data_IF_680702839910
#
_entry.id   IF_680702839910
#
_cell.length_a   1.000
_cell.length_b   1.000
_cell.length_c   1.000
_cell.angle_alpha   90.00
_cell.angle_beta   90.00
_cell.angle_gamma   90.00
#
_symmetry.space_group_name_H-M   'P 1'
#
loop_
_entity.id
_entity.type
_entity.pdbx_description
1 polymer ?
#
# COMPACT_ATOMS: atom_id res chain seq x y z
N UNK A 1 -2.23 -19.22 -12.86
CA UNK A 1 -1.04 -18.78 -12.25
C UNK A 1 -0.85 -17.20 -12.40
N UNK A 2 -0.71 -16.86 -11.71
CA UNK A 2 -0.92 -15.44 -11.59
C UNK A 2 0.27 -14.48 -12.34
N UNK A 3 -0.57 -13.60 -13.32
CA UNK A 3 0.25 -13.61 -13.97
C UNK A 3 0.70 -11.79 -13.37
N UNK A 4 1.50 -10.80 -14.46
CA UNK A 4 2.09 -9.06 -13.90
C UNK A 4 0.73 -8.66 -14.13
N UNK A 5 0.10 -9.05 -15.15
CA UNK A 5 -1.66 -8.53 -15.15
C UNK A 5 -2.80 -8.26 -13.87
N UNK A 6 -2.88 -9.37 -14.13
CA UNK A 6 -3.43 -9.77 -12.68
C UNK A 6 -2.85 -9.28 -11.56
N UNK A 7 -1.74 -9.03 -10.81
CA UNK A 7 -1.63 -8.60 -9.83
C UNK A 7 -1.37 -6.86 -9.86
N UNK A 8 -1.53 -6.37 -10.84
CA UNK A 8 -1.61 -4.82 -11.18
C UNK A 8 -2.79 -4.51 -10.84
N UNK A 9 -3.85 -5.17 -11.60
CA UNK A 9 -5.37 -5.84 -11.47
C UNK A 9 -6.19 -5.82 -10.21
N UNK A 10 -5.77 -6.79 -8.98
CA UNK A 10 -5.73 -6.44 -7.86
C UNK A 10 -5.08 -5.66 -7.26
N UNK A 11 -3.94 -4.92 -6.93
CA UNK A 11 -3.84 -3.57 -6.71
C UNK A 11 -4.32 -2.39 -7.44
N UNK A 12 -4.55 -1.80 -8.72
CA UNK A 12 -5.37 -1.12 -9.08
C UNK A 12 -6.89 -0.84 -8.67
N UNK A 13 -7.52 -1.97 -8.22
CA UNK A 13 -9.02 -2.83 -8.09
C UNK A 13 -9.07 -1.87 -6.18
N UNK A 14 -7.91 -2.66 -5.37
CA UNK A 14 -8.15 -2.00 -4.17
C UNK A 14 -7.45 -0.29 -3.86
N UNK A 15 -6.81 -0.11 -4.82
CA UNK A 15 -6.49 1.62 -4.49
C UNK A 15 -7.62 2.44 -5.11
N UNK A 16 -8.82 2.12 -6.11
CA UNK A 16 -10.50 2.31 -6.75
C UNK A 16 -10.94 2.18 -5.39
N UNK A 17 -11.31 0.98 -4.78
CA UNK A 17 -11.82 1.00 -3.30
C UNK A 17 -10.89 2.15 -2.32
N UNK A 18 -10.29 2.28 -2.22
CA UNK A 18 -9.81 3.27 -0.97
C UNK A 18 -9.58 4.40 -1.15
N UNK A 19 -9.87 4.93 -3.11
CA UNK A 19 -9.98 6.02 -3.33
C UNK A 19 -11.12 6.31 -3.75
N UNK A 20 -12.13 5.73 -3.68
CA UNK A 20 -13.21 5.72 -4.11
C UNK A 20 -13.64 6.58 -5.68
N UNK A 21 -12.88 5.69 -6.23
CA UNK A 21 -12.53 6.17 -8.40
C UNK A 21 -13.17 4.73 -8.72
N UNK A 22 -12.81 4.54 -10.08
CA UNK A 22 -12.19 3.70 -10.68
C UNK A 22 -11.14 3.05 -10.90
N UNK A 23 -10.74 1.65 -11.25
CA UNK A 23 -9.95 1.40 -11.39
C UNK A 23 -8.94 1.55 -12.77
N UNK A 24 -9.76 1.64 -13.46
CA UNK A 24 -9.16 2.29 -14.55
C UNK A 24 -9.07 4.40 -14.54
N UNK A 25 -8.97 4.60 -13.48
CA UNK A 25 -9.14 6.32 -13.19
C UNK A 25 -7.56 6.09 -13.36
N UNK A 26 -6.46 5.18 -12.77
CA UNK A 26 -5.30 5.31 -12.65
C UNK A 26 -4.51 5.12 -13.86
N UNK A 27 -5.23 4.57 -14.93
CA UNK A 27 -4.80 4.11 -16.27
C UNK A 27 -4.41 5.31 -17.26
N UNK A 28 -5.51 6.35 -16.67
CA UNK A 28 -5.57 7.65 -17.81
C UNK A 28 -4.22 8.33 -17.88
N UNK A 29 -4.43 9.53 -19.33
CA UNK A 29 -3.26 10.48 -19.08
C UNK A 29 -3.45 11.45 -18.33
N UNK A 30 -4.76 11.75 -18.22
CA UNK A 30 -5.09 13.12 -17.77
C UNK A 30 -5.09 12.76 -15.91
N UNK A 31 -4.52 13.45 -14.85
CA UNK A 31 -4.85 13.54 -13.81
C UNK A 31 -6.07 13.39 -13.45
N UNK A 32 -6.66 12.99 -12.36
CA UNK A 32 -8.10 12.56 -11.55
C UNK A 32 -8.19 13.00 -10.66
N UNK A 33 -9.18 13.75 -10.27
CA UNK A 33 -9.57 14.29 -8.64
C UNK A 33 -11.19 13.70 -8.13
N UNK A 34 -11.01 13.23 -7.53
CA UNK A 34 -12.25 12.48 -6.44
C UNK A 34 -12.44 12.69 -5.16
N UNK A 35 -13.83 13.18 -4.68
CA UNK A 35 -13.51 13.58 -4.14
C UNK A 35 -13.81 12.76 -2.54
N UNK A 36 -12.98 12.71 -1.46
CA UNK A 36 -12.68 11.51 -0.42
C UNK A 36 -14.39 11.56 0.00
N UNK A 37 -14.56 9.81 0.39
CA UNK A 37 -15.64 9.49 1.24
C UNK A 37 -15.38 8.30 1.85
N UNK A 38 -15.83 7.86 2.89
CA UNK A 38 -15.57 6.56 3.67
C UNK A 38 -16.17 5.44 3.08
N UNK A 39 -15.42 4.26 3.12
CA UNK A 39 -15.81 2.75 2.01
C UNK A 39 -15.26 2.34 3.26
N UNK A 40 -16.23 0.93 3.37
CA UNK A 40 -16.23 -0.05 4.42
C UNK A 40 -15.21 -1.18 3.67
N UNK A 41 -15.09 -0.83 2.50
CA UNK A 41 -13.91 -1.67 1.81
C UNK A 41 -12.68 -1.76 1.75
N UNK A 42 -12.69 -0.15 1.89
CA UNK A 42 -11.15 0.41 1.94
C UNK A 42 -10.55 -0.35 3.24
N UNK A 43 -9.21 -0.18 2.30
CA UNK A 43 -8.07 -0.96 3.59
C UNK A 43 -7.99 -0.22 5.21
N UNK A 44 -8.47 -1.21 5.81
CA UNK A 44 -8.99 -0.95 7.39
C UNK A 44 -7.96 0.03 8.14
N UNK A 45 -6.91 0.09 7.69
CA UNK A 45 -5.55 1.12 8.55
C UNK A 45 -5.94 2.56 8.18
N UNK A 46 -7.00 2.67 6.85
CA UNK A 46 -6.99 4.17 6.05
C UNK A 46 -7.77 4.76 7.41
N UNK A 47 -7.64 5.92 7.72
CA UNK A 47 -8.70 6.98 8.12
C UNK A 47 -9.71 7.97 6.93
N UNK A 48 -10.65 7.53 6.40
CA UNK A 48 -11.29 8.05 5.51
C UNK A 48 -12.33 8.97 6.24
N UNK A 49 -12.70 9.51 5.61
CA UNK A 49 -11.96 10.32 3.94
C UNK A 49 -10.79 11.27 4.55
N UNK A 50 -10.22 10.61 3.22
CA UNK A 50 -8.43 11.78 3.62
C UNK A 50 -8.91 13.01 3.52
N UNK A 51 -8.07 14.26 3.69
CA UNK A 51 -7.73 15.37 3.54
C UNK A 51 -7.36 15.35 2.25
N UNK A 52 -6.40 15.13 1.98
CA UNK A 52 -5.76 15.06 0.64
C UNK A 52 -5.08 13.59 1.02
N UNK A 53 -4.98 12.50 -0.89
CA UNK A 53 -4.34 11.52 -0.93
C UNK A 53 -3.46 11.89 -2.32
N UNK A 54 -2.67 11.44 -2.88
CA UNK A 54 -2.07 11.53 -4.41
C UNK A 54 -1.59 10.21 -4.35
N UNK A 55 -2.09 9.81 -5.01
CA UNK A 55 -2.16 8.07 -6.08
C UNK A 55 -1.02 7.95 -7.05
N UNK A 56 -0.17 7.42 -7.41
CA UNK A 56 0.26 7.26 -9.08
C UNK A 56 0.48 5.69 -8.77
N UNK A 57 0.07 5.11 -10.48
CA UNK A 57 0.92 3.96 -10.64
C UNK A 57 1.75 4.60 -11.91
N UNK A 58 1.90 5.76 -12.31
CA UNK A 58 2.96 6.25 -13.20
C UNK A 58 2.95 7.36 -14.58
N UNK A 59 1.50 6.66 -14.47
CA UNK A 59 0.62 7.36 -16.05
C UNK A 59 0.21 8.34 -15.37
N UNK A 60 -0.54 8.67 -14.20
CA UNK A 60 -1.16 9.92 -14.00
C UNK A 60 -1.28 10.27 -12.05
N UNK A 61 -2.07 11.37 -12.00
CA UNK A 61 -2.23 11.30 -10.56
C UNK A 61 -3.60 11.19 -9.93
N UNK A 62 -4.26 9.87 -9.50
CA UNK A 62 -5.37 9.51 -9.07
C UNK A 62 -5.78 10.92 -7.57
N UNK A 63 -5.81 11.91 -7.20
CA UNK A 63 -5.84 12.86 -6.22
C UNK A 63 -7.33 12.70 -5.10
N UNK A 64 -7.07 11.88 -3.88
CA UNK A 64 -8.62 11.91 -3.55
C UNK A 64 -8.65 13.13 -2.58
N UNK A 65 -9.35 13.98 -2.11
CA UNK A 65 -9.64 14.85 -1.45
C UNK A 65 -10.78 15.36 -1.10
N UNK A 66 -10.36 15.79 0.00
CA UNK A 66 -11.81 17.03 0.77
C UNK A 66 -11.93 17.84 -0.33
N UNK A 67 -13.28 18.02 -0.59
CA UNK A 67 -13.69 18.98 -1.87
C UNK A 67 -12.88 20.57 -1.52
N UNK A 68 -13.04 20.97 -0.63
CA UNK A 68 -12.66 22.35 -0.04
C UNK A 68 -11.38 22.71 -0.40
N UNK A 69 -10.26 21.82 -0.88
CA UNK A 69 -9.17 21.89 -1.05
C UNK A 69 -8.31 21.07 -2.53
N UNK A 70 -9.73 21.38 -3.37
CA UNK A 70 -9.75 21.23 -5.02
C UNK A 70 -8.89 21.75 -5.88
N UNK A 71 -8.93 23.44 -5.57
CA UNK A 71 -8.23 24.50 -6.19
C UNK A 71 -6.65 24.39 -6.12
N UNK A 72 -6.01 24.17 -4.29
CA UNK A 72 -4.81 23.55 -3.98
C UNK A 72 -4.03 22.44 -5.10
N UNK A 73 -5.01 21.53 -4.82
CA UNK A 73 -4.19 20.12 -5.31
C UNK A 73 -4.66 20.30 -7.09
N UNK A 74 -5.38 20.57 -7.62
CA UNK A 74 -5.77 20.84 -8.80
C UNK A 74 -4.21 21.64 -9.43
N UNK A 75 -4.46 22.68 -8.72
CA UNK A 75 -3.18 23.63 -9.10
C UNK A 75 -1.50 23.41 -9.23
N UNK A 76 -1.51 21.94 -8.02
CA UNK A 76 -0.35 21.54 -7.87
C UNK A 76 0.05 20.57 -8.68
N UNK A 77 -0.97 19.61 -9.14
CA UNK A 77 -0.74 18.16 -10.06
C UNK A 77 -1.04 18.36 -11.81
N UNK A 78 -1.04 19.97 -11.63
CA UNK A 78 -1.59 20.47 -12.86
C UNK A 78 0.33 21.64 -13.71
N UNK A 79 1.12 21.44 -12.59
CA UNK A 79 1.96 21.92 -12.36
C UNK A 79 3.03 21.45 -12.58
N UNK A 80 3.74 20.24 -12.26
CA UNK A 80 4.60 19.22 -12.39
C UNK A 80 4.00 18.15 -13.20
N UNK A 81 5.04 17.42 -13.64
CA UNK A 81 4.93 15.92 -14.20
C UNK A 81 4.73 15.32 -13.16
N UNK A 82 4.11 13.73 -13.49
CA UNK A 82 3.92 13.02 -12.50
C UNK A 82 5.18 12.92 -11.44
N UNK A 83 5.82 11.99 -11.96
CA UNK A 83 7.18 11.81 -10.85
C UNK A 83 7.49 12.79 -10.37
N UNK A 84 7.49 14.37 -10.38
CA UNK A 84 8.28 15.26 -10.02
C UNK A 84 7.27 15.71 -8.96
N UNK A 85 5.72 15.55 -8.88
CA UNK A 85 4.89 15.49 -7.68
C UNK A 85 5.32 15.00 -6.50
N UNK A 86 6.22 13.95 -6.28
CA UNK A 86 6.24 13.22 -5.27
C UNK A 86 7.66 13.34 -4.80
N UNK A 87 8.69 14.46 -5.47
CA UNK A 87 9.94 14.98 -5.22
C UNK A 87 10.11 15.72 -4.03
N UNK A 88 10.97 15.33 -3.31
CA UNK A 88 10.81 16.57 -1.67
C UNK A 88 10.27 18.10 -1.89
N UNK A 89 11.59 18.40 -3.32
CA UNK A 89 11.03 20.05 -3.43
C UNK A 89 10.20 20.84 -3.62
N UNK A 90 9.28 19.71 -4.54
CA UNK A 90 8.14 20.19 -5.15
C UNK A 90 6.91 19.91 -3.83
N UNK A 91 7.03 18.88 -3.28
CA UNK A 91 5.93 17.97 -2.10
C UNK A 91 6.33 19.62 -1.05
N UNK A 92 7.42 20.12 -1.12
CA UNK A 92 7.42 21.62 -0.26
C UNK A 92 6.48 22.14 -0.33
N UNK A 93 6.34 22.62 -1.67
CA UNK A 93 5.05 23.89 -2.38
C UNK A 93 3.72 23.25 -2.40
N UNK A 94 3.55 21.97 -2.40
CA UNK A 94 2.26 21.34 -1.84
C UNK A 94 2.10 21.82 0.12
N UNK A 95 2.99 21.31 0.36
CA UNK A 95 2.87 21.53 2.21
C UNK A 95 3.13 23.43 2.59
N UNK A 96 3.59 23.99 1.63
CA UNK A 96 3.25 25.23 2.23
C UNK A 96 1.99 25.57 1.46
N UNK A 97 1.22 25.50 0.58
CA UNK A 97 0.07 25.60 0.28
C UNK A 97 -0.87 25.36 1.23
N UNK A 98 -0.72 24.24 1.84
CA UNK A 98 -1.70 23.51 3.07
C UNK A 98 -1.24 24.00 4.60
N UNK A 99 -0.06 24.90 4.77
CA UNK A 99 0.39 25.06 5.96
C UNK A 99 -0.87 26.27 6.64
N UNK A 100 -0.93 27.25 5.91
CA UNK A 100 -2.21 28.33 6.50
C UNK A 100 -3.85 27.64 6.53
N UNK A 101 -4.09 25.82 6.58
CA UNK A 101 -5.10 25.43 6.86
C UNK A 101 -4.52 24.61 7.71
N UNK A 102 -3.23 24.47 8.80
CA UNK A 102 -3.07 23.70 9.76
C UNK A 102 -2.71 22.09 9.46
N UNK A 103 -2.25 21.60 7.96
CA UNK A 103 -2.04 20.77 7.70
C UNK A 103 -1.02 20.34 6.88
N UNK A 104 -0.12 19.39 6.70
CA UNK A 104 0.86 18.95 6.60
C UNK A 104 0.78 17.39 5.76
N UNK A 105 2.71 17.36 5.16
CA UNK A 105 2.54 16.20 5.05
C UNK A 105 2.51 14.95 5.72
N UNK A 106 2.02 13.57 6.22
CA UNK A 106 2.23 13.40 7.23
C UNK A 106 2.90 11.69 6.85
N UNK A 107 2.79 11.37 5.72
CA UNK A 107 2.91 10.28 4.80
C UNK A 107 3.69 10.31 3.38
N UNK A 108 4.60 9.12 3.13
CA UNK A 108 4.86 8.83 1.84
C UNK A 108 5.06 7.66 1.81
N UNK A 109 4.78 6.81 0.95
CA UNK A 109 5.06 5.53 0.48
C UNK A 109 5.70 5.16 -0.76
N UNK A 110 6.53 4.11 -1.03
CA UNK A 110 6.39 3.42 -2.29
C UNK A 110 6.23 2.16 -2.58
N UNK A 111 5.56 1.56 -2.96
CA UNK A 111 5.09 0.44 -2.89
C UNK A 111 5.35 -0.53 -4.07
N UNK A 112 5.99 -1.74 -3.93
CA UNK A 112 6.42 -2.58 -5.48
C UNK A 112 5.62 -4.07 -5.25
N UNK A 113 5.77 -3.59 -6.44
CA UNK A 113 4.43 -5.18 -7.07
C UNK A 113 5.33 -6.37 -7.49
N UNK A 114 5.03 -7.44 -7.14
CA UNK A 114 6.07 -8.61 -7.28
C UNK A 114 6.20 -8.66 -8.72
N UNK A 115 7.12 -9.14 -9.66
CA UNK A 115 7.34 -9.38 -11.29
C UNK A 115 7.36 -10.59 -11.15
N UNK A 116 6.23 -11.76 -11.59
CA UNK A 116 6.39 -13.06 -11.51
C UNK A 116 7.13 -13.59 -12.88
N UNK A 117 8.11 -12.82 -13.58
CA UNK A 117 8.86 -13.36 -14.72
C UNK A 117 10.15 -13.40 -14.37
N UNK A 118 10.99 -12.42 -13.51
CA UNK A 118 11.87 -12.65 -12.92
C UNK A 118 11.63 -13.04 -11.20
N UNK A 119 10.23 -13.40 -10.65
CA UNK A 119 10.47 -13.93 -9.60
C UNK A 119 10.81 -15.47 -9.54
N UNK A 120 11.96 -15.39 -9.20
CA UNK A 120 12.76 -16.84 -8.80
C UNK A 120 12.54 -17.44 -7.04
N UNK A 121 12.56 -18.45 -7.00
CA UNK A 121 11.96 -19.46 -5.30
C UNK A 121 13.82 -19.24 -5.35
N UNK A 122 14.15 -18.83 -3.82
CA UNK A 122 15.54 -18.39 -3.42
C UNK A 122 15.88 -19.85 -2.10
N UNK A 123 16.76 -20.73 -2.37
CA UNK A 123 17.14 -21.42 -1.43
C UNK A 123 16.89 -21.17 -0.06
N UNK A 124 16.43 -21.76 0.86
CA UNK A 124 16.37 -21.21 2.01
C UNK A 124 16.62 -22.95 2.97
N UNK A 125 17.26 -23.02 3.80
CA UNK A 125 17.37 -23.89 4.69
C UNK A 125 16.77 -24.40 5.62
N UNK A 126 16.01 -23.18 5.74
CA UNK A 126 14.94 -22.94 7.22
C UNK A 126 13.44 -23.95 6.72
N UNK A 127 12.79 -24.61 7.40
CA UNK A 127 11.38 -25.07 7.21
C UNK A 127 10.44 -23.67 7.12
N UNK A 128 9.65 -23.34 5.95
CA UNK A 128 8.68 -22.09 5.88
C UNK A 128 6.78 -22.78 5.97
N UNK A 129 6.21 -21.86 6.78
CA UNK A 129 5.21 -21.92 6.79
C UNK A 129 4.34 -21.31 7.22
N UNK A 130 3.64 -20.96 6.27
CA UNK A 130 2.53 -19.77 5.95
C UNK A 130 1.42 -19.81 7.79
N UNK A 131 1.23 -18.84 7.95
CA UNK A 131 0.57 -18.65 9.31
C UNK A 131 -0.80 -17.87 9.05
N UNK A 132 -1.42 -18.28 9.23
CA UNK A 132 -2.89 -17.73 9.50
C UNK A 132 -3.41 -17.06 10.63
N UNK A 133 -4.52 -16.18 10.90
CA UNK A 133 -4.61 -15.69 11.76
C UNK A 133 -4.93 -16.26 13.37
N UNK A 134 -5.71 -17.55 13.87
CA UNK A 134 -5.21 -18.33 14.41
C UNK A 134 -3.61 -18.92 15.10
N UNK A 135 -2.55 -18.82 14.35
CA UNK A 135 -1.34 -19.54 14.36
C UNK A 135 -0.72 -17.95 15.16
N UNK A 136 -0.93 -16.79 15.00
CA UNK A 136 -0.50 -15.67 15.89
C UNK A 136 -1.25 -15.72 17.37
N UNK A 137 -2.41 -16.27 17.33
CA UNK A 137 -2.23 -15.91 19.12
C UNK A 137 -1.32 -15.96 20.09
N UNK A 138 -0.22 -16.99 19.97
CA UNK A 138 0.58 -17.19 21.01
C UNK A 138 1.87 -16.59 20.52
N UNK A 139 1.79 -16.03 19.50
CA UNK A 139 2.79 -15.22 19.16
C UNK A 139 3.47 -13.47 19.17
N UNK A 140 2.06 -13.06 19.82
CA UNK A 140 1.89 -11.94 20.53
C UNK A 140 2.91 -11.46 21.50
N UNK A 141 4.17 -11.86 21.47
CA UNK A 141 5.52 -11.43 22.57
C UNK A 141 6.31 -10.20 21.50
N UNK A 142 7.24 -9.92 23.10
CA UNK A 142 8.30 -8.96 22.65
C UNK A 142 8.97 -9.39 22.07
N UNK A 143 9.31 -10.57 21.14
CA UNK A 143 10.33 -10.80 20.60
C UNK A 143 9.72 -10.72 19.26
N UNK A 144 8.17 -10.75 18.85
CA UNK A 144 8.22 -10.47 17.41
C UNK A 144 7.59 -9.28 17.23
N UNK A 145 7.74 -7.94 18.29
CA UNK A 145 7.23 -7.27 18.37
C UNK A 145 7.31 -6.56 17.20
N UNK A 146 8.51 -6.39 16.47
CA UNK A 146 8.55 -5.67 14.97
C UNK A 146 7.45 -6.55 13.52
N UNK A 147 7.11 -7.22 14.04
CA UNK A 147 6.16 -7.87 13.09
C UNK A 147 5.43 -8.13 13.68
N UNK A 148 4.73 -8.59 14.88
CA UNK A 148 3.45 -8.42 15.30
C UNK A 148 2.90 -7.12 16.39
N UNK A 149 2.00 -6.86 16.28
CA UNK A 149 1.51 -5.58 17.07
C UNK A 149 0.36 -6.32 18.11
N UNK A 150 -0.19 -6.07 19.09
CA UNK A 150 -1.32 -7.05 19.97
C UNK A 150 -2.49 -5.66 20.04
N UNK A 151 -2.13 -4.76 19.93
CA UNK A 151 -3.30 -3.84 19.65
C UNK A 151 -3.46 -3.24 18.01
N UNK A 152 -3.01 -4.19 17.37
CA UNK A 152 -3.82 -3.94 15.88
C UNK A 152 -3.41 -5.63 15.22
N UNK A 153 -3.65 -6.67 16.41
CA UNK A 153 -4.14 -8.16 15.61
C UNK A 153 -4.93 -8.27 15.36
N UNK A 154 -5.99 -7.70 14.84
CA UNK A 154 -7.20 -7.52 14.44
C UNK A 154 -6.81 -7.31 12.59
N UNK A 155 -5.63 -6.79 12.56
CA UNK A 155 -5.26 -6.49 10.79
C UNK A 155 -4.39 -7.69 10.09
N UNK A 156 -3.51 -8.42 11.33
CA UNK A 156 -2.95 -9.72 11.12
C UNK A 156 -3.77 -10.89 10.63
N UNK A 157 -3.75 -11.26 9.39
CA UNK A 157 -4.16 -12.28 8.91
C UNK A 157 -3.41 -13.23 8.30
N UNK A 158 -2.15 -12.89 7.56
CA UNK A 158 -1.41 -13.79 6.91
C UNK A 158 0.34 -13.32 7.44
N UNK A 159 1.14 -14.35 7.53
CA UNK A 159 2.34 -13.82 7.40
C UNK A 159 3.19 -15.80 6.61
N UNK A 160 3.93 -15.26 7.23
CA UNK A 160 5.29 -16.37 6.63
C UNK A 160 6.33 -16.78 8.09
N UNK A 161 6.47 -17.92 8.38
CA UNK A 161 7.10 -18.13 9.80
C UNK A 161 8.13 -19.27 9.34
N UNK A 162 9.65 -18.91 9.61
CA UNK A 162 10.88 -19.34 9.24
C UNK A 162 10.95 -20.17 10.58
N UNK A 163 11.10 -21.31 10.60
CA UNK A 163 11.68 -22.86 11.20
C UNK A 163 13.22 -23.48 11.34
N UNK A 164 13.32 -23.28 12.80
CA UNK A 164 15.03 -24.37 13.10
C UNK A 164 14.46 -25.52 13.53
N UNK A 165 14.68 -26.44 13.17
CA UNK A 165 14.80 -27.39 14.08
C UNK A 165 13.14 -27.44 14.81
N UNK A 166 11.97 -27.11 14.18
CA UNK A 166 11.03 -26.87 14.89
C UNK A 166 10.66 -25.79 15.95
N UNK A 167 11.17 -25.12 15.74
CA UNK A 167 11.69 -23.44 16.55
C UNK A 167 11.20 -22.07 15.58
N UNK A 168 10.08 -21.74 15.36
CA UNK A 168 10.36 -20.24 14.93
C UNK A 168 11.32 -19.95 14.82
N UNK A 169 12.13 -19.20 14.40
CA UNK A 169 13.45 -18.24 14.35
C UNK A 169 13.21 -16.60 13.57
N UNK A 170 12.01 -16.75 12.73
CA UNK A 170 11.98 -15.79 12.03
C UNK A 170 10.07 -15.51 11.61
N UNK A 171 9.23 -14.18 11.91
CA UNK A 171 8.35 -13.83 11.25
C UNK A 171 7.79 -12.68 10.09
N UNK A 172 7.27 -13.05 9.49
CA UNK A 172 6.85 -12.01 8.44
C UNK A 172 5.23 -11.94 8.24
N UNK A 173 4.87 -10.75 8.53
CA UNK A 173 3.32 -10.65 8.44
C UNK A 173 3.03 -10.12 7.24
N UNK A 174 1.63 -10.15 6.86
CA UNK A 174 1.37 -9.65 5.54
C UNK A 174 -0.16 -8.73 6.15
N UNK A 175 -0.29 -7.81 6.22
CA UNK A 175 -1.72 -7.00 6.78
C UNK A 175 -2.98 -7.27 5.56
N UNK A 176 -3.92 -7.41 6.37
CA UNK A 176 -5.47 -7.95 4.99
C UNK A 176 -5.67 -6.70 3.77
N UNK A 177 -5.15 -6.76 3.25
CA UNK A 177 -5.39 -6.53 1.62
C UNK A 177 -6.92 -7.84 1.42
N UNK A 178 -8.30 -7.05 1.02
CA UNK A 178 -9.41 -7.70 0.90
C UNK A 178 -9.29 -8.80 -0.15
N UNK A 179 -8.56 -8.84 -1.52
CA UNK A 179 -8.26 -9.68 -2.37
C UNK A 179 -6.59 -10.54 -2.41
N UNK A 180 -5.55 -10.07 -1.54
CA UNK A 180 -4.35 -11.23 -1.57
C UNK A 180 -4.70 -12.42 -0.70
N UNK A 181 -5.63 -12.75 -0.06
CA UNK A 181 -5.85 -14.06 0.52
C UNK A 181 -6.60 -14.99 -0.95
N UNK A 182 -7.23 -14.53 -2.00
CA UNK A 182 -7.02 -15.43 -3.29
C UNK A 182 -5.92 -15.75 -3.72
N UNK A 183 -4.99 -14.75 -3.65
CA UNK A 183 -3.85 -14.46 -4.22
C UNK A 183 -2.61 -15.65 -3.67
N UNK A 184 -2.76 -14.95 -2.52
CA UNK A 184 -1.63 -16.41 -1.55
C UNK A 184 -1.79 -17.93 -1.62
N UNK A 185 -3.40 -18.46 -1.40
CA UNK A 185 -3.90 -19.50 -1.76
C UNK A 185 -3.98 -20.17 -2.62
N UNK A 186 -3.64 -19.46 -3.75
CA UNK A 186 -3.31 -20.23 -5.03
C UNK A 186 -1.88 -20.23 -5.41
N UNK A 187 -1.03 -19.32 -4.65
CA UNK A 187 0.28 -19.84 -5.21
C UNK A 187 1.40 -20.94 -3.54
N UNK A 188 1.51 -21.87 -3.91
CA UNK A 188 2.21 -22.50 -3.06
C UNK A 188 3.36 -21.83 -3.30
N UNK A 189 3.47 -20.25 -3.58
CA UNK A 189 4.44 -19.41 -3.80
C UNK A 189 5.33 -19.13 -2.41
N UNK A 190 6.33 -20.21 -1.83
CA UNK A 190 7.57 -19.92 -0.76
C UNK A 190 7.51 -18.42 -1.39
N UNK A 191 7.46 -16.98 -0.46
CA UNK A 191 7.59 -15.65 -0.71
C UNK A 191 9.09 -15.58 -0.01
N UNK A 192 9.91 -15.80 -1.28
CA UNK A 192 11.44 -15.58 -1.08
C UNK A 192 11.71 -14.61 -2.10
N UNK A 193 12.07 -13.07 -1.64
CA UNK A 193 12.85 -12.13 -1.86
C UNK A 193 12.20 -11.53 -3.34
N UNK A 194 11.55 -10.18 -3.19
CA UNK A 194 11.09 -9.12 -3.75
C UNK A 194 12.79 -8.49 -4.52
N UNK A 195 12.85 -8.75 -5.38
CA UNK A 195 14.25 -8.04 -6.48
C UNK A 195 13.69 -6.84 -6.91
N UNK A 196 14.49 -5.94 -6.74
CA UNK A 196 13.85 -4.88 -7.73
C UNK A 196 14.03 -4.40 -9.30
N UNK A 197 12.90 -4.64 -9.53
CA UNK A 197 12.31 -3.96 -10.81
C UNK A 197 10.73 -3.37 -10.74
N UNK A 198 11.19 -1.97 -10.87
CA UNK A 198 10.18 -0.59 -11.28
C UNK A 198 8.80 -0.91 -11.78
N UNK A 199 7.77 -1.17 -10.57
CA UNK A 199 7.01 -0.38 -10.45
C UNK A 199 6.02 0.63 -9.24
N UNK A 200 6.23 1.60 -9.35
CA UNK A 200 6.23 2.34 -8.01
C UNK A 200 4.46 2.79 -8.11
N UNK A 201 3.77 2.43 -7.04
CA UNK A 201 2.92 3.23 -6.16
C UNK A 201 3.36 3.94 -5.26
N UNK A 202 3.34 5.66 -5.49
CA UNK A 202 3.75 6.41 -4.52
C UNK A 202 2.43 7.24 -4.04
N UNK A 203 2.19 6.79 -2.49
CA UNK A 203 1.18 7.34 -1.77
C UNK A 203 1.53 8.65 -0.99
N UNK A 204 0.78 9.56 -0.78
CA UNK A 204 0.86 10.87 -0.10
C UNK A 204 -0.47 11.37 0.92
N UNK A 205 -0.42 11.60 1.81
CA UNK A 205 -1.39 10.97 3.19
C UNK A 205 -1.13 12.86 3.42
N UNK A 206 -2.73 13.62 3.74
CA UNK A 206 -2.36 14.96 4.54
C UNK A 206 -3.48 14.82 5.81
N UNK A 207 -2.84 14.83 6.77
CA UNK A 207 -4.05 14.95 8.08
C UNK A 207 -3.23 15.73 9.03
N UNK A 208 -4.72 16.59 9.72
CA UNK A 208 -4.40 17.14 11.08
C UNK A 208 -3.38 16.82 11.80
N UNK A 209 -2.35 17.46 12.01
CA UNK A 209 -1.05 16.79 13.20
C UNK A 209 -1.79 17.34 14.54
#
# INVERSE_FOLDING_TARGET
MFTNEDILRVALEQSAIDSNCNWEDFLKKDNVIVTSVANPSARRYLKLPHVCDLTTYGNNIVATISEEYRDIVEKYISKYAVEHCFETPNMHVLNDAFRPHGLGVCFMAEYFLPDMDVLKPLPCKLETKVLEQPDFADLYKPEWSNALCEDRKHLDVLGVGAYDNGKLVQIRREYKKINLNRFLKQTEAKLEYLDRHERFVKLLYYDNT
#
